data_IF_065396977325
#
_entry.id   IF_065396977325
#
_cell.length_a   1.000
_cell.length_b   1.000
_cell.length_c   1.000
_cell.angle_alpha   90.00
_cell.angle_beta   90.00
_cell.angle_gamma   90.00
#
_symmetry.space_group_name_H-M   'P 1'
#
loop_
_entity.id
_entity.type
_entity.pdbx_description
1 polymer ?
#
# COMPACT_ATOMS: atom_id res chain seq x y z
N UNK A 1 -6.04 -1.92 -9.52
CA UNK A 1 -6.66 -2.72 -10.10
C UNK A 1 -5.96 -3.77 -10.66
N UNK A 2 -4.66 -4.43 -10.50
CA UNK A 2 -4.14 -5.50 -10.57
C UNK A 2 -4.44 -6.14 -9.19
N UNK A 3 -3.84 -5.31 -8.24
CA UNK A 3 -3.95 -6.06 -6.72
C UNK A 3 -5.18 -6.98 -6.63
N UNK A 4 -6.74 -6.04 -7.24
CA UNK A 4 -7.53 -6.59 -7.18
C UNK A 4 -8.26 -7.90 -7.63
N UNK A 5 -7.36 -7.79 -8.96
CA UNK A 5 -8.04 -9.19 -9.99
C UNK A 5 -7.02 -10.77 -9.37
N UNK A 6 -5.63 -9.98 -8.72
CA UNK A 6 -4.81 -11.25 -8.11
C UNK A 6 -5.97 -12.38 -7.22
N UNK A 7 -7.06 -11.51 -6.03
CA UNK A 7 -7.89 -12.27 -5.66
C UNK A 7 -8.70 -12.83 -6.30
N UNK A 8 -8.42 -13.13 -7.78
CA UNK A 8 -10.03 -13.30 -8.26
C UNK A 8 -9.49 -14.97 -8.70
N UNK A 9 -9.24 -15.86 -8.27
CA UNK A 9 -9.10 -17.16 -8.81
C UNK A 9 -7.89 -17.11 -9.58
N UNK A 10 -7.34 -18.47 -9.56
CA UNK A 10 -6.44 -18.47 -10.39
C UNK A 10 -6.86 -19.62 -11.74
N UNK A 11 -5.74 -20.08 -12.43
CA UNK A 11 -6.08 -20.95 -13.48
C UNK A 11 -6.32 -22.23 -13.45
N UNK A 12 -6.03 -22.58 -12.11
CA UNK A 12 -6.81 -23.99 -11.72
C UNK A 12 -7.82 -23.67 -10.88
N UNK A 13 -8.10 -22.79 -9.86
CA UNK A 13 -8.89 -22.69 -8.89
C UNK A 13 -10.01 -21.62 -9.29
N UNK A 14 -11.25 -21.80 -9.07
CA UNK A 14 -12.12 -21.12 -9.69
C UNK A 14 -11.93 -19.90 -7.86
N UNK A 15 -12.60 -18.41 -8.59
CA UNK A 15 -12.54 -17.48 -7.38
C UNK A 15 -13.51 -17.88 -5.95
N UNK A 16 -14.52 -18.43 -6.36
CA UNK A 16 -15.01 -18.82 -5.03
C UNK A 16 -14.75 -20.12 -4.35
N UNK A 17 -13.83 -21.31 -4.63
CA UNK A 17 -13.34 -22.44 -4.31
C UNK A 17 -12.57 -21.61 -3.66
N UNK A 18 -11.75 -20.44 -4.31
CA UNK A 18 -10.21 -20.07 -3.76
C UNK A 18 -10.81 -19.68 -2.45
N UNK A 19 -11.59 -18.82 -2.51
CA UNK A 19 -11.78 -17.64 -1.40
C UNK A 19 -12.66 -18.68 -0.05
N UNK A 20 -13.40 -19.83 -0.91
CA UNK A 20 -13.90 -20.40 0.55
C UNK A 20 -12.89 -21.55 1.04
N UNK A 21 -11.64 -21.76 0.50
CA UNK A 21 -11.08 -22.48 1.10
C UNK A 21 -10.35 -21.56 1.99
N UNK A 22 -9.74 -20.33 1.75
CA UNK A 22 -8.98 -19.57 2.12
C UNK A 22 -10.17 -18.94 4.17
N UNK A 23 -11.40 -18.90 3.67
CA UNK A 23 -12.06 -18.87 4.60
C UNK A 23 -12.27 -20.25 5.47
N UNK A 24 -12.18 -21.56 4.84
CA UNK A 24 -12.28 -22.50 5.61
C UNK A 24 -10.98 -22.44 6.75
N UNK A 25 -10.23 -22.31 5.97
CA UNK A 25 -8.82 -22.30 6.70
C UNK A 25 -8.42 -21.20 7.90
N UNK A 26 -9.18 -20.47 7.94
CA UNK A 26 -9.25 -18.98 8.84
C UNK A 26 -7.79 -18.99 8.77
N UNK A 27 -7.83 -18.22 7.24
CA UNK A 27 -6.28 -17.73 6.92
C UNK A 27 -6.90 -16.21 6.42
N UNK A 28 -5.67 -15.24 5.55
CA UNK A 28 -6.04 -14.59 5.28
C UNK A 28 -5.05 -14.14 3.63
N UNK A 29 -5.20 -13.76 2.69
CA UNK A 29 -4.56 -13.81 1.54
C UNK A 29 -4.58 -12.89 0.95
N UNK A 30 -3.97 -11.73 0.66
CA UNK A 30 -4.54 -10.59 0.08
C UNK A 30 -3.20 -10.13 -0.77
N UNK A 31 -3.66 -9.35 -1.71
CA UNK A 31 -2.55 -9.00 -2.94
C UNK A 31 -2.80 -7.42 -3.07
N UNK A 32 -1.42 -6.69 -3.35
CA UNK A 32 -1.24 -5.52 -3.81
C UNK A 32 -0.19 -5.39 -4.80
N UNK A 33 -0.35 -4.20 -5.29
CA UNK A 33 0.01 -4.03 -6.96
C UNK A 33 1.44 -4.80 -7.11
N UNK A 34 2.21 -4.50 -6.40
CA UNK A 34 3.39 -5.20 -6.12
C UNK A 34 3.87 -5.96 -4.96
N UNK A 35 3.38 -6.67 -4.11
CA UNK A 35 3.37 -7.65 -2.81
C UNK A 35 1.67 -8.29 -3.00
N UNK A 36 2.45 -9.55 -2.21
CA UNK A 36 1.41 -10.72 -1.61
C UNK A 36 2.03 -10.85 -0.24
N UNK A 37 0.68 -10.82 0.89
CA UNK A 37 0.63 -11.33 1.85
C UNK A 37 -0.62 -12.70 2.36
N UNK A 38 0.41 -13.48 3.11
CA UNK A 38 -0.53 -14.64 3.52
C UNK A 38 -0.69 -14.62 4.69
N UNK A 39 -1.58 -15.33 5.69
CA UNK A 39 -1.31 -15.20 7.09
C UNK A 39 -2.49 -16.58 7.52
N UNK A 40 -1.64 -17.83 8.24
CA UNK A 40 -2.55 -18.71 8.76
C UNK A 40 -2.47 -19.26 10.16
N UNK A 41 -2.63 -20.49 10.12
CA UNK A 41 -2.05 -21.02 11.55
C UNK A 41 -1.12 -22.05 10.99
N UNK A 42 0.14 -22.32 11.51
CA UNK A 42 1.34 -22.60 11.47
C UNK A 42 0.76 -24.35 10.61
N UNK A 43 0.22 -25.46 11.21
CA UNK A 43 -0.74 -25.95 10.76
C UNK A 43 -1.01 -26.47 8.95
N UNK A 44 -1.79 -25.05 8.75
CA UNK A 44 -2.33 -24.83 7.26
C UNK A 44 -0.89 -23.93 6.39
N UNK A 45 0.31 -23.51 6.91
CA UNK A 45 0.99 -22.90 6.06
C UNK A 45 1.32 -23.31 4.97
N UNK A 46 1.71 -24.71 4.76
CA UNK A 46 2.16 -25.27 3.36
C UNK A 46 0.85 -24.52 2.67
N UNK A 47 -0.33 -25.17 3.36
CA UNK A 47 -1.18 -24.64 1.55
C UNK A 47 -1.94 -23.22 1.75
N UNK A 48 -1.63 -22.33 2.37
CA UNK A 48 -1.53 -20.98 2.15
C UNK A 48 -0.61 -20.68 1.30
N UNK A 49 0.62 -21.06 1.48
CA UNK A 49 1.82 -20.82 0.53
C UNK A 49 1.48 -21.63 -0.66
N UNK A 50 0.64 -22.44 -0.89
CA UNK A 50 0.26 -23.04 -2.07
C UNK A 50 -0.73 -21.67 -2.87
N UNK A 51 -1.75 -22.00 -2.24
CA UNK A 51 -2.42 -20.94 -2.53
C UNK A 51 -1.93 -19.12 -3.19
N UNK A 52 -1.40 -18.92 -2.07
CA UNK A 52 -0.64 -17.19 -2.46
C UNK A 52 0.49 -17.39 -3.53
N UNK A 53 1.28 -18.65 -3.87
CA UNK A 53 2.07 -19.03 -4.82
C UNK A 53 0.78 -19.16 -5.96
N UNK A 54 0.11 -19.87 -6.10
CA UNK A 54 -0.55 -19.91 -7.29
C UNK A 54 -1.16 -18.72 -7.86
N UNK A 55 -2.29 -18.34 -7.07
CA UNK A 55 -2.46 -17.08 -7.35
C UNK A 55 -1.35 -15.50 -7.49
N UNK A 56 0.26 -15.88 -7.29
CA UNK A 56 0.86 -15.14 -7.69
C UNK A 56 1.38 -15.18 -9.01
N UNK A 57 1.41 -16.61 -9.46
CA UNK A 57 2.14 -17.01 -10.54
C UNK A 57 1.13 -17.56 -11.61
N UNK A 58 0.25 -17.81 -11.67
CA UNK A 58 -0.89 -18.44 -12.10
C UNK A 58 -2.36 -17.86 -11.86
N UNK A 59 -2.32 -16.26 -11.88
CA UNK A 59 -3.68 -15.54 -11.62
C UNK A 59 -4.88 -15.69 -12.99
N UNK A 60 -5.66 -16.01 -12.96
CA UNK A 60 -7.18 -16.00 -13.63
C UNK A 60 -7.31 -14.41 -14.19
N UNK A 61 -6.45 -13.69 -14.94
CA UNK A 61 -6.93 -12.56 -15.20
C UNK A 61 -7.64 -12.48 -16.63
N UNK A 62 -8.63 -11.85 -16.58
CA UNK A 62 -9.77 -12.22 -17.60
C UNK A 62 -10.49 -10.24 -17.58
N UNK A 63 -11.17 -10.12 -18.55
CA UNK A 63 -11.69 -8.89 -19.13
C UNK A 63 -12.86 -8.26 -17.78
N UNK A 64 -13.25 -9.58 -18.05
CA UNK A 64 -14.68 -9.10 -17.14
C UNK A 64 -14.50 -8.75 -15.99
N UNK A 65 -13.71 -9.88 -14.97
CA UNK A 65 -13.38 -8.96 -13.96
C UNK A 65 -12.29 -7.80 -13.77
N UNK A 66 -11.67 -7.16 -14.71
CA UNK A 66 -10.97 -5.65 -15.02
C UNK A 66 -11.90 -4.92 -15.38
N UNK A 67 -13.07 -5.26 -15.53
CA UNK A 67 -14.50 -4.79 -15.89
C UNK A 67 -14.99 -4.01 -14.86
N UNK A 68 -15.54 -5.04 -14.31
CA UNK A 68 -16.06 -4.86 -12.71
C UNK A 68 -14.70 -3.73 -11.55
N UNK A 69 -13.94 -4.40 -11.53
CA UNK A 69 -12.68 -3.97 -10.73
C UNK A 69 -12.40 -1.95 -11.10
N UNK A 70 -12.48 -2.24 -12.08
CA UNK A 70 -12.91 -0.86 -12.78
C UNK A 70 -13.54 -0.18 -12.46
N UNK A 71 -15.06 -0.35 -12.37
CA UNK A 71 -16.04 0.30 -11.93
C UNK A 71 -16.31 0.32 -10.58
N UNK A 72 -15.96 -0.20 -9.80
CA UNK A 72 -15.34 -0.48 -8.30
C UNK A 72 -14.72 1.09 -7.69
N UNK A 73 -13.76 0.85 -8.70
CA UNK A 73 -12.37 2.22 -8.40
C UNK A 73 -13.31 3.11 -8.69
N UNK A 74 -14.13 3.95 -10.00
CA UNK A 74 -14.38 4.78 -9.87
C UNK A 74 -15.86 5.22 -9.50
N UNK A 75 -16.08 4.03 -8.29
CA UNK A 75 -17.88 4.37 -7.10
C UNK A 75 -16.56 5.10 -6.65
N UNK A 76 -15.46 4.58 -6.00
CA UNK A 76 -14.63 4.85 -4.94
C UNK A 76 -14.57 5.89 -5.08
N UNK A 77 -13.52 6.55 -6.01
CA UNK A 77 -13.04 7.71 -6.36
C UNK A 77 -14.79 9.13 -6.11
N UNK A 78 -15.44 8.21 -6.57
CA UNK A 78 -17.04 9.48 -6.60
C UNK A 78 -16.76 9.54 -5.35
N UNK A 79 -17.20 8.30 -4.22
CA UNK A 79 -17.28 8.68 -2.54
C UNK A 79 -16.19 9.59 -1.91
N UNK A 80 -14.78 9.75 -2.29
CA UNK A 80 -13.78 10.03 -1.86
C UNK A 80 -13.39 11.40 -2.51
N UNK A 81 -14.54 11.46 -3.51
CA UNK A 81 -14.57 13.34 -3.78
C UNK A 81 -15.38 14.32 -2.27
N UNK A 82 -16.30 13.62 -1.54
CA UNK A 82 -17.17 13.96 -0.60
C UNK A 82 -16.25 13.76 0.78
N UNK A 83 -15.05 13.58 0.68
CA UNK A 83 -14.12 12.94 2.03
C UNK A 83 -12.93 14.19 2.15
N UNK A 84 -13.36 14.55 3.10
CA UNK A 84 -12.42 15.58 3.53
C UNK A 84 -11.03 15.12 4.02
N UNK A 85 -10.67 13.55 4.52
CA UNK A 85 -9.36 12.91 4.82
C UNK A 85 -8.32 12.15 2.99
N UNK A 86 -9.94 12.26 2.18
CA UNK A 86 -8.95 11.67 0.77
C UNK A 86 -9.12 13.14 0.25
N UNK A 87 -9.50 13.94 0.15
CA UNK A 87 -8.81 15.73 -0.53
C UNK A 87 -7.60 15.81 0.51
N UNK A 88 -7.27 15.82 1.85
CA UNK A 88 -6.14 16.46 2.49
C UNK A 88 -5.09 15.48 2.21
N UNK A 89 -5.29 14.08 2.49
CA UNK A 89 -4.27 13.40 1.36
C UNK A 89 -3.50 13.14 0.29
N UNK A 90 -4.65 13.86 -0.47
CA UNK A 90 -4.47 13.87 -1.90
C UNK A 90 -3.80 15.50 -2.47
N UNK A 91 -4.02 15.87 -1.59
CA UNK A 91 -3.57 17.96 -1.81
C UNK A 91 -2.09 17.59 -0.81
N UNK A 92 -1.92 17.39 0.29
CA UNK A 92 -0.77 16.85 0.67
C UNK A 92 0.39 15.84 0.25
N UNK A 93 -0.13 14.78 -0.33
CA UNK A 93 0.59 14.25 -1.48
C UNK A 93 1.36 15.09 -2.77
N UNK A 94 0.37 16.08 -3.13
CA UNK A 94 0.69 16.54 -4.47
C UNK A 94 1.67 17.58 -3.92
N UNK A 95 1.53 18.59 -3.01
CA UNK A 95 1.98 19.96 -2.27
C UNK A 95 3.31 19.43 -1.87
N UNK A 96 3.66 18.24 -1.34
CA UNK A 96 4.96 17.48 -0.43
C UNK A 96 6.23 17.23 -1.76
N UNK A 97 5.74 16.65 -2.46
CA UNK A 97 6.19 15.71 -3.50
C UNK A 97 5.71 16.71 -5.12
N UNK A 98 5.09 16.99 -5.64
CA UNK A 98 4.92 17.39 -7.03
C UNK A 98 4.26 16.19 -7.52
N UNK A 99 3.19 16.51 -8.46
CA UNK A 99 2.34 15.69 -9.21
C UNK A 99 3.01 15.13 -10.39
N UNK A 100 4.44 15.35 -10.40
CA UNK A 100 4.89 14.35 -11.39
C UNK A 100 5.66 13.32 -10.60
N UNK A 101 5.57 13.64 -9.16
CA UNK A 101 5.94 12.12 -8.39
C UNK A 101 5.14 10.82 -8.22
N UNK A 102 5.73 9.73 -7.57
CA UNK A 102 4.52 8.62 -7.73
C UNK A 102 3.71 9.22 -6.35
N UNK A 103 4.58 9.75 -5.24
CA UNK A 103 4.01 10.24 -4.20
C UNK A 103 3.22 10.98 -4.19
N UNK A 104 2.84 12.26 -5.10
CA UNK A 104 2.11 13.07 -5.34
C UNK A 104 1.27 13.19 -6.07
N UNK A 105 1.77 12.06 -7.52
CA UNK A 105 0.64 11.93 -8.46
C UNK A 105 -1.00 11.83 -7.71
N UNK A 106 -1.62 11.45 -8.06
CA UNK A 106 -3.62 10.99 -7.62
C UNK A 106 -4.22 10.16 -8.78
N UNK A 107 -5.14 9.28 -8.23
CA UNK A 107 -5.73 8.58 -9.36
C UNK A 107 -6.97 9.72 -9.18
N UNK A 108 -7.32 9.92 -10.41
CA UNK A 108 -8.56 10.46 -11.36
C UNK A 108 -9.58 9.61 -12.32
N UNK A 109 -10.45 9.69 -12.62
CA UNK A 109 -11.37 9.25 -13.08
C UNK A 109 -10.98 8.95 -14.78
N UNK A 110 -10.51 10.37 -15.35
CA UNK A 110 -9.71 10.76 -16.21
C UNK A 110 -8.74 9.21 -16.56
N UNK A 111 -7.92 8.99 -15.69
CA UNK A 111 -6.65 8.20 -15.52
C UNK A 111 -7.22 7.03 -15.54
N UNK A 112 -8.31 6.54 -14.67
CA UNK A 112 -8.60 5.37 -14.87
C UNK A 112 -9.25 4.62 -15.73
N UNK A 113 -10.33 5.30 -16.29
CA UNK A 113 -10.91 5.14 -17.54
C UNK A 113 -9.68 4.77 -18.90
N UNK A 114 -8.52 5.69 -19.14
CA UNK A 114 -7.66 5.45 -20.04
C UNK A 114 -7.01 4.36 -19.84
N UNK A 115 -6.82 3.25 -18.58
CA UNK A 115 -6.47 2.09 -18.01
C UNK A 115 -6.97 1.25 -19.09
N UNK A 116 -6.35 0.47 -19.75
CA UNK A 116 -6.63 -1.25 -20.87
C UNK A 116 -6.59 -2.07 -19.84
N UNK A 117 -7.13 -3.16 -20.46
CA UNK A 117 -6.83 -4.74 -19.46
C UNK A 117 -5.54 -4.72 -20.07
N UNK A 118 -4.59 -4.61 -21.50
CA UNK A 118 -3.75 -5.06 -21.65
C UNK A 118 -2.62 -4.07 -21.12
N UNK A 119 -2.96 -2.99 -20.71
CA UNK A 119 -2.08 -2.17 -19.53
C UNK A 119 -1.69 -2.87 -18.19
N UNK A 120 -2.49 -3.72 -17.82
CA UNK A 120 -2.88 -4.60 -16.04
C UNK A 120 -1.94 -5.77 -16.52
N UNK A 121 -1.91 -6.12 -17.83
CA UNK A 121 -0.91 -7.65 -18.36
C UNK A 121 0.32 -7.14 -18.44
N UNK A 122 0.16 -6.01 -18.85
CA UNK A 122 1.63 -5.82 -18.95
C UNK A 122 2.62 -5.03 -17.56
N UNK A 123 1.54 -4.88 -16.90
CA UNK A 123 2.22 -4.61 -15.56
C UNK A 123 2.37 -5.95 -14.75
N UNK A 124 1.47 -6.67 -14.65
CA UNK A 124 1.93 -7.95 -14.20
C UNK A 124 3.29 -8.78 -14.74
N UNK A 125 3.65 -8.69 -15.95
CA UNK A 125 4.44 -9.29 -16.33
C UNK A 125 5.92 -9.02 -16.46
N UNK A 126 5.73 -7.36 -16.19
CA UNK A 126 7.17 -6.53 -15.92
C UNK A 126 6.97 -6.08 -14.40
N UNK A 127 6.04 -6.55 -13.67
CA UNK A 127 6.43 -5.91 -11.85
C UNK A 127 6.32 -7.55 -11.02
N UNK A 128 5.75 -8.41 -11.34
CA UNK A 128 5.75 -9.26 -10.72
C UNK A 128 6.75 -10.54 -11.42
N UNK A 129 7.75 -10.50 -10.32
CA UNK A 129 9.28 -11.32 -11.38
C UNK A 129 10.07 -11.17 -9.94
N UNK A 130 11.13 -12.43 -10.35
CA UNK A 130 11.70 -13.15 -9.52
C UNK A 130 12.99 -11.97 -8.95
N UNK A 131 12.97 -11.10 -9.88
CA UNK A 131 14.47 -10.57 -9.87
C UNK A 131 14.05 -9.21 -9.07
N UNK A 132 12.52 -8.96 -8.66
CA UNK A 132 12.35 -7.46 -7.82
C UNK A 132 11.51 -8.61 -6.80
N UNK A 133 11.82 -9.79 -6.57
CA UNK A 133 10.98 -10.61 -5.11
C UNK A 133 11.58 -10.59 -3.94
N UNK A 134 11.19 -10.24 -2.77
CA UNK A 134 11.85 -10.36 -1.46
C UNK A 134 10.71 -11.34 -0.74
N UNK A 135 10.63 -12.45 -0.02
CA UNK A 135 9.74 -12.77 0.33
C UNK A 135 10.37 -13.11 2.17
N UNK A 136 9.53 -12.91 3.02
CA UNK A 136 9.29 -12.91 4.58
C UNK A 136 8.71 -13.66 4.82
N UNK A 137 9.08 -14.95 5.80
CA UNK A 137 8.44 -15.52 6.86
C UNK A 137 8.57 -15.88 7.66
N UNK A 138 7.62 -15.46 8.52
CA UNK A 138 7.91 -15.07 9.85
C UNK A 138 6.42 -15.97 11.02
N UNK A 139 6.50 -16.73 11.95
CA UNK A 139 5.99 -17.69 12.56
C UNK A 139 6.77 -18.74 13.59
N UNK A 140 5.85 -19.70 13.81
CA UNK A 140 6.58 -20.91 14.17
C UNK A 140 6.80 -21.93 12.96
N UNK A 141 8.11 -22.05 12.30
CA UNK A 141 8.13 -22.51 11.65
C UNK A 141 9.76 -22.95 11.75
N UNK A 142 9.74 -24.03 11.32
CA UNK A 142 11.46 -24.69 10.65
C UNK A 142 11.77 -24.35 9.10
N UNK A 143 13.16 -23.12 9.56
CA UNK A 143 13.73 -22.46 8.42
C UNK A 143 13.73 -23.91 7.05
N UNK A 144 14.11 -24.58 7.45
CA UNK A 144 14.85 -26.00 6.21
C UNK A 144 13.49 -26.12 5.23
N UNK A 145 12.54 -26.32 6.24
CA UNK A 145 11.57 -27.11 5.42
C UNK A 145 10.44 -25.77 4.64
N UNK A 146 10.57 -24.64 5.68
CA UNK A 146 10.01 -23.50 4.58
C UNK A 146 10.83 -22.99 3.47
N UNK A 147 12.41 -22.86 3.66
CA UNK A 147 12.80 -23.23 2.55
C UNK A 147 12.70 -23.54 1.19
N UNK A 148 12.76 -25.11 1.69
CA UNK A 148 12.37 -26.23 0.53
C UNK A 148 11.11 -26.03 0.08
N UNK A 149 9.88 -25.83 0.92
CA UNK A 149 8.48 -25.56 0.33
C UNK A 149 8.15 -24.33 -0.61
N UNK A 150 9.02 -22.97 -0.33
CA UNK A 150 9.58 -21.89 -1.73
C UNK A 150 10.21 -22.58 -2.56
N UNK A 151 10.87 -22.73 -2.42
CA UNK A 151 11.89 -23.28 -3.60
C UNK A 151 11.17 -24.08 -4.37
N UNK A 152 9.99 -25.20 -4.07
CA UNK A 152 9.49 -26.11 -4.70
C UNK A 152 8.09 -25.25 -5.52
N UNK A 153 7.86 -24.18 -5.05
CA UNK A 153 6.60 -23.78 -5.52
C UNK A 153 6.62 -22.07 -6.65
N UNK A 154 8.10 -21.69 -6.06
CA UNK A 154 8.64 -20.25 -6.63
C UNK A 154 10.06 -20.35 -7.79
N UNK A 155 10.89 -21.84 -7.57
CA UNK A 155 11.86 -22.28 -7.72
C UNK A 155 12.07 -22.55 -9.37
N UNK A 156 10.80 -22.71 -10.14
CA UNK A 156 10.29 -22.94 -11.93
C UNK A 156 10.07 -20.89 -12.10
N UNK A 157 9.83 -20.14 -11.26
CA UNK A 157 9.46 -18.57 -11.71
C UNK A 157 10.63 -18.40 -12.03
N UNK A 158 10.52 -18.00 -13.61
CA UNK A 158 11.73 -17.44 -14.14
C UNK A 158 12.08 -15.65 -14.74
N UNK A 159 13.47 -15.35 -14.62
CA UNK A 159 13.59 -13.85 -14.88
C UNK A 159 13.36 -13.89 -16.08
N UNK A 160 12.53 -12.48 -15.96
CA UNK A 160 12.22 -12.04 -17.38
C UNK A 160 12.78 -10.80 -17.57
N UNK A 161 13.01 -9.83 -16.73
CA UNK A 161 13.48 -8.41 -16.86
C UNK A 161 13.79 -7.33 -15.64
N UNK A 162 15.22 -6.25 -15.74
CA UNK A 162 15.57 -6.34 -14.44
C UNK A 162 14.46 -5.00 -14.65
N UNK A 163 13.67 -4.78 -13.69
CA UNK A 163 13.38 -3.41 -13.79
C UNK A 163 13.37 -2.51 -12.55
N UNK A 164 14.45 -0.92 -12.80
CA UNK A 164 15.35 -0.24 -12.16
C UNK A 164 14.09 1.38 -12.38
N UNK A 165 13.74 1.51 -10.87
CA UNK A 165 13.11 2.57 -10.63
C UNK A 165 13.71 3.59 -9.73
N UNK A 166 14.05 5.00 -11.51
CA UNK A 166 14.42 5.91 -10.81
C UNK A 166 13.46 6.57 -10.49
N UNK A 167 13.26 7.08 -9.36
CA UNK A 167 11.76 8.50 -8.87
C UNK A 167 12.61 10.02 -9.49
N UNK A 168 11.89 10.75 -9.62
CA UNK A 168 12.03 12.26 -9.75
C UNK A 168 12.47 12.67 -8.38
N UNK A 169 13.13 14.12 -8.46
CA UNK A 169 13.17 14.44 -6.87
C UNK A 169 11.91 15.07 -6.72
N UNK A 170 11.86 14.96 -5.49
CA UNK A 170 10.49 15.42 -4.69
C UNK A 170 10.74 17.53 -5.36
N UNK A 171 8.98 17.85 -5.00
CA UNK A 171 9.28 19.52 -4.83
C UNK A 171 10.08 19.74 -3.85
N UNK A 172 11.05 20.90 -4.13
CA UNK A 172 11.75 21.05 -2.82
C UNK A 172 10.55 21.96 -1.79
N UNK A 173 10.95 21.65 -0.62
CA UNK A 173 10.59 22.16 0.74
C UNK A 173 10.09 23.79 0.82
N UNK A 174 8.72 24.45 1.17
CA UNK A 174 9.07 25.84 0.61
C UNK A 174 9.87 26.37 1.69
N UNK A 175 10.00 28.17 1.35
CA UNK A 175 11.05 28.53 1.95
C UNK A 175 10.31 29.13 3.10
N UNK A 176 9.21 29.36 3.07
CA UNK A 176 8.32 30.01 4.68
C UNK A 176 7.23 28.98 4.43
N UNK A 177 6.66 29.39 6.13
CA UNK A 177 5.15 28.49 6.46
C UNK A 177 4.21 28.88 5.22
N UNK A 178 3.84 28.13 4.52
CA UNK A 178 2.71 28.36 3.60
C UNK A 178 1.84 27.65 4.65
N UNK A 179 -0.04 28.29 4.26
CA UNK A 179 -0.85 27.97 4.65
C UNK A 179 -1.69 27.45 3.19
N UNK A 180 -2.11 26.25 2.64
CA UNK A 180 -3.10 25.61 2.22
C UNK A 180 -4.14 25.30 2.43
N UNK A 181 -5.34 26.30 2.04
CA UNK A 181 -6.36 26.45 2.39
C UNK A 181 -7.50 25.23 1.16
N UNK A 182 -8.05 24.17 1.67
CA UNK A 182 -9.49 23.75 0.57
C UNK A 182 -9.99 23.72 1.72
N UNK A 183 -11.61 24.55 0.67
CA UNK A 183 -12.74 24.71 1.05
C UNK A 183 -13.93 23.12 0.53
N UNK A 184 -14.43 22.84 1.67
CA UNK A 184 -15.63 22.07 2.09
C UNK A 184 -16.39 22.25 2.58
N UNK A 185 -17.27 22.68 1.54
CA UNK A 185 -18.91 23.09 2.06
C UNK A 185 -19.54 22.05 2.41
N UNK A 186 -20.38 22.07 4.01
CA UNK A 186 -20.67 21.01 4.56
C UNK A 186 -20.21 20.36 5.52
N UNK A 187 -18.65 20.77 5.19
CA UNK A 187 -18.30 19.20 6.36
C UNK A 187 -17.69 19.45 7.84
N UNK A 188 -17.93 18.90 8.04
CA UNK A 188 -18.52 18.99 9.93
C UNK A 188 -17.38 18.69 10.92
N UNK A 189 -16.26 18.64 10.08
CA UNK A 189 -14.85 18.74 11.05
C UNK A 189 -13.53 18.96 9.70
N UNK A 190 -12.81 19.77 10.38
CA UNK A 190 -11.53 20.31 9.69
C UNK A 190 -10.28 19.22 9.36
N UNK A 191 -9.80 19.04 8.92
CA UNK A 191 -8.05 18.13 8.63
C UNK A 191 -7.18 19.06 8.45
N UNK A 192 -6.20 19.29 9.29
CA UNK A 192 -5.19 19.53 9.47
C UNK A 192 -3.97 18.73 9.30
N UNK A 193 -2.98 19.20 8.01
CA UNK A 193 -2.30 18.43 8.10
C UNK A 193 -0.61 19.42 8.22
N UNK A 194 0.56 19.51 8.96
CA UNK A 194 1.59 20.24 8.94
C UNK A 194 2.66 18.96 8.18
N UNK A 195 2.62 19.39 7.27
CA UNK A 195 3.96 18.50 6.55
C UNK A 195 5.34 19.34 5.98
N UNK A 196 6.41 18.41 5.84
CA UNK A 196 7.29 18.50 5.51
C UNK A 196 8.51 17.51 5.47
N UNK A 197 9.09 17.59 4.02
CA UNK A 197 9.62 16.33 3.85
C UNK A 197 11.52 16.38 4.60
N UNK A 198 11.73 15.72 4.98
CA UNK A 198 13.62 15.35 5.31
C UNK A 198 13.85 14.04 4.58
N UNK A 199 15.22 14.63 4.73
CA UNK A 199 16.29 13.55 3.95
C UNK A 199 16.50 12.09 5.64
N UNK A 200 15.74 11.43 5.26
CA UNK A 200 15.63 10.26 6.89
C UNK A 200 15.44 8.65 6.01
N UNK A 201 17.14 8.28 6.13
CA UNK A 201 17.05 6.82 5.58
C UNK A 201 17.33 5.83 6.96
N UNK A 202 17.06 4.80 6.69
CA UNK A 202 16.54 3.79 8.30
C UNK A 202 18.41 3.53 8.83
N UNK A 203 19.10 3.90 7.74
CA UNK A 203 20.55 3.47 8.44
C UNK A 203 21.21 5.32 8.70
N UNK A 204 20.25 6.01 8.89
CA UNK A 204 21.03 7.20 9.36
C UNK A 204 21.31 7.07 11.05
N UNK A 205 22.06 7.75 11.40
CA UNK A 205 22.52 7.83 12.90
C UNK A 205 21.46 8.03 13.40
N UNK A 206 20.72 8.98 12.98
CA UNK A 206 19.84 9.90 13.83
C UNK A 206 18.32 8.83 13.77
N UNK A 207 18.05 8.08 12.83
CA UNK A 207 16.88 7.63 12.45
C UNK A 207 16.39 7.02 14.29
N UNK A 208 16.91 6.14 15.24
CA UNK A 208 16.23 6.05 16.45
C UNK A 208 15.99 6.79 17.20
N UNK A 209 17.17 7.89 17.38
CA UNK A 209 16.24 8.75 17.97
C UNK A 209 14.91 10.03 17.44
N UNK A 210 14.98 10.15 16.07
CA UNK A 210 14.11 10.65 15.59
C UNK A 210 12.62 10.09 15.97
N UNK A 211 12.62 8.98 15.93
CA UNK A 211 11.30 7.65 16.10
C UNK A 211 11.33 8.15 17.77
N UNK A 212 12.05 8.31 18.95
CA UNK A 212 11.78 8.06 19.67
C UNK A 212 11.07 9.90 20.02
N UNK A 213 11.88 10.71 19.27
CA UNK A 213 11.39 12.28 19.61
C UNK A 213 9.68 12.16 18.99
N UNK A 214 9.67 12.08 17.94
CA UNK A 214 8.10 12.00 17.26
C UNK A 214 7.17 10.82 18.33
N UNK A 215 8.11 9.81 19.18
CA UNK A 215 6.55 9.20 20.32
C UNK A 215 6.67 10.10 21.26
N UNK A 216 7.18 10.73 21.49
CA UNK A 216 7.06 11.90 22.76
C UNK A 216 6.16 12.93 22.20
N UNK A 217 6.29 13.22 21.02
CA UNK A 217 5.68 14.65 20.54
C UNK A 217 4.70 14.26 20.05
N UNK A 218 4.10 13.25 19.25
CA UNK A 218 2.75 12.91 19.02
C UNK A 218 2.50 11.66 18.30
N UNK A 219 3.37 10.56 18.63
CA UNK A 219 3.50 9.43 17.92
C UNK A 219 2.82 8.17 19.10
N UNK A 220 2.03 8.84 20.12
CA UNK A 220 2.01 8.29 20.82
C UNK A 220 0.42 8.85 21.61
N UNK A 221 -0.67 7.85 22.17
CA UNK A 221 -1.98 8.55 23.21
C UNK A 221 -1.37 9.46 24.14
N UNK A 222 -0.33 9.45 24.84
CA UNK A 222 0.07 10.59 26.13
C UNK A 222 1.22 11.10 25.44
N UNK A 223 1.47 11.53 24.29
CA UNK A 223 2.12 12.53 23.49
C UNK A 223 1.85 13.77 23.44
N UNK A 224 2.55 14.99 23.77
CA UNK A 224 2.76 16.28 23.98
C UNK A 224 1.68 16.88 22.82
N UNK A 225 1.27 16.71 21.61
CA UNK A 225 -0.06 16.57 20.38
C UNK A 225 -0.54 16.63 21.54
N UNK A 226 -1.27 15.19 21.43
CA UNK A 226 -2.09 14.74 22.33
C UNK A 226 -3.18 15.38 22.98
N UNK A 227 -2.10 14.97 23.89
CA UNK A 227 -2.32 15.70 25.52
C UNK A 227 -2.92 16.87 25.80
N UNK A 228 -2.35 18.01 24.80
CA UNK A 228 -2.53 19.44 24.81
C UNK A 228 -4.12 19.41 24.18
N UNK A 229 -4.28 18.77 22.86
CA UNK A 229 -4.51 19.79 21.63
C UNK A 229 -6.53 18.83 21.85
N UNK A 230 -6.01 17.40 22.22
CA UNK A 230 -7.43 16.22 22.76
C UNK A 230 -7.58 16.65 24.25
N UNK A 231 -6.94 15.88 25.17
CA UNK A 231 -7.26 15.99 26.67
C UNK A 231 -7.47 17.46 27.41
N UNK A 232 -6.50 18.08 27.02
CA UNK A 232 -6.72 19.51 27.67
C UNK A 232 -7.67 20.54 26.92
N UNK A 233 -7.69 20.25 25.58
CA UNK A 233 -8.48 21.50 24.62
C UNK A 233 -9.68 21.16 24.25
N UNK A 234 -9.86 19.91 24.42
CA UNK A 234 -10.81 19.76 23.39
C UNK A 234 -11.18 19.83 21.80
N UNK A 235 -10.01 20.12 20.80
CA UNK A 235 -10.12 20.44 19.49
C UNK A 235 -10.32 19.77 19.08
N UNK A 236 -9.88 18.36 19.02
CA UNK A 236 -9.92 17.42 18.12
C UNK A 236 -10.22 15.80 19.43
N UNK A 237 -10.75 15.11 18.25
CA UNK A 237 -10.51 13.43 18.62
C UNK A 237 -9.30 12.91 18.83
N UNK A 238 -8.12 13.54 18.07
CA UNK A 238 -6.74 13.01 18.08
C UNK A 238 -5.63 13.63 17.44
N UNK A 239 -4.66 14.03 17.85
CA UNK A 239 -3.50 14.54 17.17
C UNK A 239 -2.17 13.95 17.51
N UNK A 240 -1.58 13.89 16.31
CA UNK A 240 -0.43 12.69 16.22
C UNK A 240 0.43 13.16 15.03
N UNK A 241 1.35 12.85 15.05
CA UNK A 241 3.09 12.89 14.52
C UNK A 241 3.84 11.69 13.67
N UNK A 242 3.85 11.68 12.58
CA UNK A 242 4.68 10.33 12.04
C UNK A 242 5.87 10.81 11.42
N UNK A 243 7.21 9.97 11.36
CA UNK A 243 7.92 10.23 10.94
C UNK A 243 8.36 8.80 9.90
N UNK A 244 8.11 9.41 8.52
CA UNK A 244 8.67 7.93 7.42
C UNK A 244 9.92 7.72 6.94
N UNK A 245 10.10 7.17 7.13
CA UNK A 245 11.62 6.64 6.66
C UNK A 245 11.42 6.23 5.50
N UNK A 246 12.11 6.59 4.21
CA UNK A 246 11.80 5.87 2.65
C UNK A 246 13.08 5.58 1.84
N UNK A 247 13.09 4.41 1.45
CA UNK A 247 14.23 4.11 0.77
C UNK A 247 14.38 5.45 -0.25
N UNK A 248 13.77 6.28 -1.08
CA UNK A 248 13.99 6.70 -2.19
C UNK A 248 13.63 8.47 -1.93
N UNK A 249 12.71 8.69 -1.00
CA UNK A 249 12.77 9.90 -0.62
C UNK A 249 13.55 10.99 0.45
#
# INVERSE_FOLDING_TARGET
LLGAMLANGTTTISKDDFNNEVDFLGANISFGATSAFASSLSKYSNRILELMADAALNPLLVEEEFQKEKERLLESLKSNEKSVDAIAARVGGALSYGTNHPYGEFTTEATVNNVTFGDVLAYYQKYFNPNNAYMVVVGDVEFKAVKKEIENRFGKWTKTIDVTTALPNPTPNAQFTQINFVDMPNAVQSNINLTHNVELKMKDPDYHALLIANRILGGGFNSYLNMNLREARGYTYGARSSIDADKYV
#
